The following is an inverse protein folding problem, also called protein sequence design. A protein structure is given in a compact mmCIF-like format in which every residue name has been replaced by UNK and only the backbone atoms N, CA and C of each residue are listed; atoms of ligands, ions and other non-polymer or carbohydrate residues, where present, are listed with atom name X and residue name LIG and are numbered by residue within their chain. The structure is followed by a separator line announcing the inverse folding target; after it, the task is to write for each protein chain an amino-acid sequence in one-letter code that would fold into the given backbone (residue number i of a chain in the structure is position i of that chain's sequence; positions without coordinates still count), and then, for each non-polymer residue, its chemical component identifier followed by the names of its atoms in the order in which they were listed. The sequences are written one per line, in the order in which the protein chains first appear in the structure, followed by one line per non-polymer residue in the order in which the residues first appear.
data_IF_106121417829
#
_entry.id   IF_106121417829
#
_cell.length_a   1.000
_cell.length_b   1.000
_cell.length_c   1.000
_cell.angle_alpha   90.00
_cell.angle_beta   90.00
_cell.angle_gamma   90.00
#
_symmetry.space_group_name_H-M   'P 1'
#
loop_
_entity.id
_entity.type
_entity.pdbx_description
1 polymer ?
#
# COMPACT_ATOMS: atom_id res chain seq x y z
N UNK A 1 6.07 -11.55 3.43
CA UNK A 1 6.46 -10.72 1.69
C UNK A 1 8.07 -10.32 1.62
N UNK A 2 8.02 -10.68 0.93
CA UNK A 2 9.98 -10.32 0.67
C UNK A 2 9.38 -8.33 0.64
N UNK A 3 10.67 -7.78 0.87
CA UNK A 3 10.89 -6.43 0.76
C UNK A 3 11.02 -5.89 -0.71
N UNK A 4 11.64 -6.48 -1.32
CA UNK A 4 11.39 -5.87 -2.69
C UNK A 4 9.91 -5.83 -3.42
N UNK A 5 9.58 -7.07 -2.82
CA UNK A 5 7.86 -7.53 -3.29
C UNK A 5 7.29 -6.12 -2.68
N UNK A 6 7.72 -5.99 -1.37
CA UNK A 6 6.59 -5.15 -0.92
C UNK A 6 6.87 -3.51 -1.36
N UNK A 7 8.34 -2.95 -1.63
CA UNK A 7 8.35 -1.86 -2.45
C UNK A 7 7.51 -1.89 -3.64
N UNK A 8 7.98 -3.01 -4.44
CA UNK A 8 7.13 -2.54 -5.48
C UNK A 8 5.24 -2.92 -5.82
N UNK A 9 4.94 -3.52 -4.64
CA UNK A 9 3.83 -3.58 -4.70
C UNK A 9 3.59 -2.15 -4.16
N UNK A 10 3.69 -1.21 -3.58
CA UNK A 10 3.75 0.12 -2.49
C UNK A 10 3.64 0.41 -3.77
N UNK A 11 4.63 0.91 -4.86
CA UNK A 11 4.79 1.86 -5.82
C UNK A 11 3.28 1.81 -6.95
N UNK A 12 3.26 0.34 -7.22
CA UNK A 12 2.41 -0.18 -7.59
C UNK A 12 0.84 0.42 -7.47
N UNK A 13 0.28 0.22 -6.25
CA UNK A 13 -0.64 0.39 -5.87
C UNK A 13 -0.53 2.27 -5.49
N UNK A 14 0.06 2.36 -5.56
CA UNK A 14 -0.01 4.48 -4.84
C UNK A 14 -0.47 4.77 -6.50
N UNK A 15 0.52 4.44 -7.56
CA UNK A 15 0.64 4.90 -8.92
C UNK A 15 -0.47 4.81 -9.29
N UNK A 16 -1.69 3.85 -9.23
CA UNK A 16 -2.72 2.96 -9.53
C UNK A 16 -3.58 3.94 -8.73
N UNK A 17 -3.80 4.48 -7.49
CA UNK A 17 -4.58 5.29 -6.62
C UNK A 17 -4.26 6.76 -7.41
N UNK A 18 -3.07 7.03 -7.67
CA UNK A 18 -2.70 8.88 -8.27
C UNK A 18 -3.30 8.55 -9.77
N UNK A 19 -3.67 7.63 -10.86
CA UNK A 19 -3.76 7.68 -12.52
C UNK A 19 -5.26 7.72 -12.41
N UNK A 20 -6.27 7.03 -11.09
CA UNK A 20 -7.82 6.92 -11.72
C UNK A 20 -8.34 7.22 -10.68
N UNK A 21 -7.74 8.33 -9.67
CA UNK A 21 -8.42 9.68 -9.06
C UNK A 21 -9.40 10.01 -9.26
N UNK A 22 -11.29 9.56 -8.88
CA UNK A 22 -12.14 10.05 -9.23
C UNK A 22 -13.04 8.94 -9.74
N UNK A 23 -12.49 8.30 -10.34
CA UNK A 23 -12.63 7.07 -11.40
C UNK A 23 -12.86 6.00 -10.68
N UNK A 24 -12.67 5.13 -9.57
CA UNK A 24 -12.24 4.12 -8.78
C UNK A 24 -13.72 3.71 -7.85
N UNK A 25 -14.05 2.80 -8.02
CA UNK A 25 -15.36 2.46 -7.33
C UNK A 25 -14.59 2.25 -5.80
N UNK A 26 -15.34 2.06 -4.81
CA UNK A 26 -15.27 2.10 -3.37
C UNK A 26 -14.74 0.56 -3.21
N UNK A 27 -14.77 -0.75 -3.80
CA UNK A 27 -14.33 -1.77 -3.82
C UNK A 27 -13.27 -1.35 -4.61
N UNK A 28 -12.22 -0.80 -5.53
CA UNK A 28 -11.42 -0.43 -6.40
C UNK A 28 -10.33 -0.24 -5.08
N UNK A 29 -11.06 1.23 -4.51
CA UNK A 29 -10.27 1.70 -3.82
C UNK A 29 -9.68 0.67 -2.44
N UNK A 30 -10.52 -0.21 -1.58
CA UNK A 30 -10.64 -0.87 -0.91
C UNK A 30 -9.14 -1.84 -0.53
N UNK A 31 -9.25 -2.39 -2.14
CA UNK A 31 -8.79 -3.65 -2.31
C UNK A 31 -6.96 -3.09 -2.57
N UNK A 32 -7.25 -1.50 -3.32
CA UNK A 32 -5.14 -1.17 -3.37
C UNK A 32 -4.91 -0.49 -2.22
N UNK A 33 -5.85 -0.22 -1.43
CA UNK A 33 -5.61 0.46 -0.07
C UNK A 33 -5.13 -0.89 0.78
N UNK A 34 -5.62 -1.70 1.01
CA UNK A 34 -5.15 -2.91 1.57
C UNK A 34 -4.45 -3.23 0.97
N UNK A 35 -3.91 -3.91 -0.11
CA UNK A 35 -2.38 -3.81 -0.67
C UNK A 35 -1.26 -3.33 -0.19
N UNK A 36 -1.60 -1.52 -0.47
CA UNK A 36 -0.43 -0.59 0.21
C UNK A 36 -0.29 -1.06 2.00
N UNK A 37 -1.21 -1.26 2.26
CA UNK A 37 -0.89 -1.06 3.92
C UNK A 37 -0.65 -2.90 4.37
N UNK A 38 -0.29 -3.45 3.67
CA UNK A 38 0.38 -4.84 3.94
C UNK A 38 1.88 -4.54 3.68
N UNK A 39 2.01 -3.78 2.18
CA UNK A 39 3.27 -3.52 1.67
C UNK A 39 4.34 -2.79 2.91
N UNK A 40 3.32 -1.69 3.05
CA UNK A 40 4.10 -0.63 3.96
C UNK A 40 4.23 -1.44 5.61
N UNK A 41 3.48 -2.22 5.96
CA UNK A 41 3.95 -2.69 7.03
C UNK A 41 5.37 -4.05 7.07
N UNK A 42 5.00 -4.50 5.60
CA UNK A 42 6.14 -5.03 5.41
C UNK A 42 7.75 -4.63 5.42
N UNK A 43 7.75 -3.36 4.64
CA UNK A 43 8.29 -2.31 4.69
C UNK A 43 8.97 -1.79 6.22
N UNK A 44 8.27 -1.68 6.78
CA UNK A 44 8.44 -1.45 8.36
C UNK A 44 9.10 -2.24 9.20
N UNK A 45 8.46 -3.28 8.88
CA UNK A 45 8.94 -4.70 9.87
C UNK A 45 10.62 -4.58 9.14
N UNK A 46 10.69 -4.34 8.32
CA UNK A 46 12.17 -4.79 7.51
C UNK A 46 13.12 -4.07 7.89
N UNK A 47 12.75 -2.97 8.15
CA UNK A 47 13.65 -1.75 8.53
C UNK A 47 13.38 -1.03 10.23
N UNK A 48 12.95 -2.31 10.98
CA UNK A 48 12.34 -2.10 12.05
C UNK A 48 11.96 -0.84 13.12
N UNK A 49 10.87 -0.13 11.90
CA UNK A 49 9.86 0.57 12.53
C UNK A 49 8.73 0.32 12.84
N UNK A 50 8.06 0.74 13.73
CA UNK A 50 6.59 0.89 13.69
C UNK A 50 5.82 1.37 12.90
N UNK A 51 4.43 1.40 12.33
CA UNK A 51 3.67 2.11 11.87
C UNK A 51 2.75 2.80 12.51
N UNK A 52 2.53 4.10 12.53
CA UNK A 52 2.15 5.33 13.02
C UNK A 52 0.30 4.77 13.36
N UNK A 53 -0.47 4.30 14.40
CA UNK A 53 -1.58 3.93 14.51
C UNK A 53 -2.44 5.07 13.47
N UNK A 54 -3.89 4.85 12.65
CA UNK A 54 -4.14 5.44 12.04
C UNK A 54 -5.71 5.62 12.96
N UNK A 55 -5.96 6.62 12.93
CA UNK A 55 -7.49 6.93 13.72
C UNK A 55 -8.51 6.23 12.46
#
# INVERSE_FOLDING_TARGET
MNYTIALSIAAKATAYLQENEGSMSETEVVVHVSALHLALKSIADHNSVELPHLP
#
